data_IF_933244614942
#
_entry.id   IF_933244614942
#
_cell.length_a   1.000
_cell.length_b   1.000
_cell.length_c   1.000
_cell.angle_alpha   90.00
_cell.angle_beta   90.00
_cell.angle_gamma   90.00
#
_symmetry.space_group_name_H-M   'P 1'
#
loop_
_entity.id
_entity.type
_entity.pdbx_description
1 polymer ?
#
# COMPACT_ATOMS: atom_id res chain seq x y z
N UNK A 1 -20.12 -0.88 12.26
CA UNK A 1 -20.79 -1.68 13.68
C UNK A 1 -19.33 -1.77 14.39
N UNK A 2 -18.55 -2.40 13.17
CA UNK A 2 -16.81 -2.57 14.33
C UNK A 2 -15.55 -1.25 13.86
N UNK A 3 -16.22 0.09 13.76
CA UNK A 3 -15.33 0.75 14.00
C UNK A 3 -13.87 0.96 12.93
N UNK A 4 -13.76 0.19 12.15
CA UNK A 4 -12.81 0.17 11.00
C UNK A 4 -13.29 1.41 9.86
N UNK A 5 -11.98 2.06 9.54
CA UNK A 5 -12.13 3.08 8.89
C UNK A 5 -12.18 2.64 7.31
N UNK A 6 -13.27 3.29 6.44
CA UNK A 6 -13.65 3.43 4.97
C UNK A 6 -11.80 2.62 4.37
N UNK A 7 -11.65 2.01 3.29
CA UNK A 7 -10.69 1.50 2.73
C UNK A 7 -10.69 0.86 0.86
N UNK A 8 -10.10 1.15 0.02
CA UNK A 8 -9.31 0.83 -1.02
C UNK A 8 -9.01 -0.77 -1.32
N UNK A 9 -9.80 -1.99 -1.79
CA UNK A 9 -8.57 -2.62 -2.79
C UNK A 9 -8.24 -2.46 -4.40
N UNK A 10 -7.29 -2.26 -4.82
CA UNK A 10 -6.85 -2.28 -6.29
C UNK A 10 -6.20 -3.70 -6.94
N UNK A 11 -7.38 -3.72 -7.98
CA UNK A 11 -6.20 -5.24 -8.67
C UNK A 11 -5.53 -4.48 -9.29
N UNK A 12 -3.96 -4.55 -9.40
CA UNK A 12 -3.52 -3.97 -10.32
C UNK A 12 -2.67 -5.87 -11.29
N UNK A 13 -2.50 -5.55 -12.86
CA UNK A 13 -1.72 -6.56 -13.59
C UNK A 13 -2.28 -6.08 -15.09
N UNK A 14 -1.41 -6.56 -16.09
CA UNK A 14 -1.80 -6.75 -17.48
C UNK A 14 -3.24 -6.59 -17.76
N UNK A 15 -3.18 -6.36 -19.23
CA UNK A 15 -4.57 -6.21 -19.71
C UNK A 15 -5.05 -7.68 -19.98
N UNK A 16 -6.38 -7.96 -19.57
CA UNK A 16 -7.16 -9.16 -19.91
C UNK A 16 -6.89 -10.37 -18.86
N UNK A 17 -6.20 -9.79 -18.00
CA UNK A 17 -6.31 -11.12 -16.39
C UNK A 17 -7.25 -10.70 -15.41
N UNK A 18 -8.51 -10.75 -16.15
CA UNK A 18 -9.60 -11.13 -15.43
C UNK A 18 -10.18 -9.89 -14.75
N UNK A 19 -9.49 -9.40 -14.44
CA UNK A 19 -9.95 -7.78 -12.92
C UNK A 19 -11.00 -7.13 -13.31
N UNK A 20 -11.35 -6.66 -14.37
CA UNK A 20 -12.62 -6.27 -14.41
C UNK A 20 -13.87 -7.42 -14.26
N UNK A 21 -13.75 -8.63 -14.43
CA UNK A 21 -14.45 -9.69 -14.47
C UNK A 21 -14.50 -10.32 -12.90
N UNK A 22 -13.42 -9.80 -11.84
CA UNK A 22 -13.58 -10.01 -10.30
C UNK A 22 -14.33 -8.81 -10.20
N UNK A 23 -14.81 -7.67 -10.62
CA UNK A 23 -15.84 -6.54 -10.35
C UNK A 23 -17.02 -6.95 -10.70
N UNK A 24 -17.57 -7.75 -11.02
CA UNK A 24 -18.82 -8.65 -11.27
C UNK A 24 -19.75 -9.21 -10.33
N UNK A 25 -18.83 -10.37 -10.01
CA UNK A 25 -19.54 -10.78 -8.42
C UNK A 25 -19.42 -9.95 -7.37
N UNK A 26 -18.08 -9.24 -6.94
CA UNK A 26 -18.32 -8.24 -5.58
C UNK A 26 -20.20 -7.20 -6.21
N UNK A 27 -19.91 -7.07 -7.48
CA UNK A 27 -21.04 -5.78 -7.24
C UNK A 27 -22.51 -6.67 -7.19
N UNK A 28 -22.38 -8.31 -8.04
CA UNK A 28 -23.89 -8.58 -8.08
C UNK A 28 -24.52 -9.07 -6.96
N UNK A 29 -23.49 -8.59 -5.56
CA UNK A 29 -24.87 -8.92 -4.76
C UNK A 29 -25.13 -8.10 -3.96
N UNK A 30 -24.69 -6.45 -4.50
CA UNK A 30 -25.67 -5.59 -4.26
C UNK A 30 -26.64 -4.79 -5.14
N UNK A 31 -26.56 -5.42 -6.79
CA UNK A 31 -27.52 -4.98 -7.64
C UNK A 31 -26.74 -5.62 -8.81
N UNK A 32 -27.28 -4.89 -9.92
CA UNK A 32 -27.09 -5.16 -11.41
C UNK A 32 -25.81 -4.56 -11.58
N UNK A 33 -24.46 -5.55 -12.16
CA UNK A 33 -22.88 -5.26 -12.05
C UNK A 33 -22.72 -3.83 -12.81
N UNK A 34 -23.73 -3.75 -14.15
CA UNK A 34 -23.38 -2.50 -15.21
C UNK A 34 -23.88 -1.45 -14.77
N UNK A 35 -24.91 -0.89 -14.22
CA UNK A 35 -25.25 0.01 -13.35
C UNK A 35 -24.87 0.26 -12.10
N UNK A 36 -23.56 -0.38 -11.63
CA UNK A 36 -23.20 -0.11 -10.37
C UNK A 36 -21.69 0.16 -10.55
N UNK A 37 -21.03 -0.64 -11.43
CA UNK A 37 -19.95 -0.56 -11.87
C UNK A 37 -19.87 1.29 -12.87
N UNK A 38 -18.60 1.95 -11.63
CA UNK A 38 -18.14 3.16 -12.23
C UNK A 38 -16.80 3.33 -12.88
N UNK A 39 -16.65 4.61 -13.60
CA UNK A 39 -14.91 4.07 -14.12
C UNK A 39 -13.98 5.22 -13.14
N UNK A 40 -13.12 5.12 -13.07
CA UNK A 40 -12.10 6.14 -11.94
C UNK A 40 -12.23 7.38 -13.39
N UNK A 41 -12.92 7.45 -14.22
CA UNK A 41 -12.59 8.73 -16.09
C UNK A 41 -14.14 9.14 -15.22
N UNK A 42 -13.54 10.49 -13.67
CA UNK A 42 -14.75 11.33 -13.14
C UNK A 42 -14.08 12.21 -12.85
N UNK A 43 -14.89 13.12 -12.32
CA UNK A 43 -14.55 14.09 -11.38
C UNK A 43 -14.04 14.12 -10.02
N UNK A 44 -13.04 14.58 -9.61
CA UNK A 44 -13.14 14.90 -7.91
C UNK A 44 -14.74 14.55 -7.23
N UNK A 45 -15.17 16.19 -7.58
CA UNK A 45 -17.17 16.19 -6.99
C UNK A 45 -17.56 15.11 -7.27
N UNK A 46 -17.82 14.64 -8.71
CA UNK A 46 -18.73 13.80 -9.25
C UNK A 46 -18.53 12.00 -8.42
N UNK A 47 -17.05 11.83 -8.46
CA UNK A 47 -16.15 10.69 -7.44
C UNK A 47 -17.22 11.22 -6.16
N UNK A 48 -16.74 12.19 -5.03
CA UNK A 48 -17.56 12.37 -3.77
C UNK A 48 -18.97 12.39 -3.76
N UNK A 49 -19.86 12.99 -4.50
CA UNK A 49 -21.20 12.23 -4.63
C UNK A 49 -21.69 10.47 -4.90
N UNK A 50 -20.92 10.29 -5.83
CA UNK A 50 -20.82 8.44 -5.83
C UNK A 50 -20.27 8.00 -4.89
N UNK A 51 -19.25 8.28 -3.66
CA UNK A 51 -19.14 7.97 -2.86
C UNK A 51 -20.06 8.24 -1.78
N UNK A 52 -20.63 9.50 -1.74
CA UNK A 52 -21.80 9.55 -0.89
C UNK A 52 -23.10 8.91 -1.16
N UNK A 53 -23.40 7.94 -2.59
CA UNK A 53 -24.78 7.23 -3.06
C UNK A 53 -23.85 6.10 -2.30
N UNK A 54 -22.97 5.56 -2.04
CA UNK A 54 -22.60 4.25 -1.93
C UNK A 54 -22.08 4.01 -0.05
N UNK A 55 -22.51 4.94 0.43
CA UNK A 55 -21.96 4.96 2.00
C UNK A 55 -22.84 3.71 2.40
N UNK A 56 -21.52 3.34 3.21
CA UNK A 56 -22.52 2.01 4.09
C UNK A 56 -21.87 0.30 2.88
N UNK A 57 -21.62 1.04 1.46
CA UNK A 57 -21.60 -0.58 0.78
C UNK A 57 -20.79 -0.60 -0.11
N UNK A 58 -20.56 -1.37 -1.27
CA UNK A 58 -19.58 -1.15 -1.92
C UNK A 58 -19.51 -0.20 -3.46
N UNK A 59 -18.26 0.42 -3.84
CA UNK A 59 -18.30 1.13 -4.50
C UNK A 59 -17.24 0.37 -5.82
N UNK A 60 -17.51 0.02 -6.84
CA UNK A 60 -16.57 -0.17 -7.81
C UNK A 60 -16.06 0.71 -8.63
N UNK A 61 -14.77 0.78 -9.54
CA UNK A 61 -14.25 2.07 -9.99
C UNK A 61 -13.22 1.71 -10.73
N UNK A 62 -13.21 1.06 -12.30
CA UNK A 62 -13.13 0.15 -13.09
C UNK A 62 -11.86 1.54 -13.96
N UNK A 63 -10.39 0.54 -13.87
CA UNK A 63 -9.50 1.35 -14.82
C UNK A 63 -9.20 2.53 -14.51
N UNK A 64 -8.24 2.61 -13.22
CA UNK A 64 -7.82 3.40 -12.33
C UNK A 64 -6.76 4.60 -14.11
N UNK A 65 -5.72 3.58 -14.64
CA UNK A 65 -4.81 4.43 -15.79
C UNK A 65 -5.65 5.54 -16.37
N UNK A 66 -7.14 5.45 -16.60
CA UNK A 66 -7.78 6.53 -16.81
C UNK A 66 -7.88 8.23 -16.60
N UNK A 67 -7.47 8.19 -15.10
CA UNK A 67 -7.47 8.97 -14.65
C UNK A 67 -6.16 10.29 -14.31
N UNK A 68 -5.80 11.46 -14.74
CA UNK A 68 -4.64 11.87 -14.15
C UNK A 68 -3.99 11.43 -13.00
N UNK A 69 -3.16 10.90 -13.13
CA UNK A 69 -2.25 10.91 -11.82
C UNK A 69 -2.04 11.42 -10.67
N UNK A 70 -1.74 13.16 -10.71
CA UNK A 70 -2.24 13.54 -9.57
C UNK A 70 -3.74 13.52 -9.43
N UNK A 71 -4.53 13.31 -9.85
CA UNK A 71 -5.81 13.27 -9.05
C UNK A 71 -6.09 12.01 -8.51
N UNK A 72 -5.53 11.14 -8.77
CA UNK A 72 -5.81 9.67 -8.78
C UNK A 72 -5.00 9.58 -7.12
N UNK A 73 -4.20 9.88 -6.77
CA UNK A 73 -3.84 9.57 -5.44
C UNK A 73 -4.31 10.86 -4.27
N UNK A 74 -4.79 11.79 -4.81
CA UNK A 74 -6.01 12.50 -3.76
C UNK A 74 -7.62 12.33 -3.78
N UNK A 75 -7.95 12.05 -4.93
CA UNK A 75 -9.42 10.70 -4.87
C UNK A 75 -9.11 9.67 -4.60
N UNK A 76 -8.46 8.53 -4.44
CA UNK A 76 -8.03 7.40 -3.77
C UNK A 76 -8.24 8.16 -2.20
N UNK A 77 -7.22 8.91 -1.97
CA UNK A 77 -7.16 8.91 -0.54
C UNK A 77 -8.79 9.65 -0.58
N UNK A 78 -9.35 10.46 -0.31
CA UNK A 78 -10.46 11.20 -0.34
C UNK A 78 -11.55 10.37 0.11
N UNK A 79 -11.76 8.71 -0.67
CA UNK A 79 -12.47 7.87 -1.05
C UNK A 79 -12.07 7.09 0.00
N UNK A 80 -11.26 6.67 0.71
CA UNK A 80 -10.97 6.19 1.80
C UNK A 80 -10.83 7.02 3.21
N UNK A 81 -10.67 7.94 3.10
CA UNK A 81 -10.61 9.06 4.35
C UNK A 81 -12.05 9.09 4.62
N UNK A 82 -12.87 8.56 3.78
CA UNK A 82 -14.90 8.84 4.11
C UNK A 82 -14.81 10.46 4.08
N UNK A 83 -14.47 11.48 3.76
CA UNK A 83 -14.58 12.92 4.02
C UNK A 83 -14.32 13.59 2.56
N UNK A 84 -15.62 14.22 1.69
CA UNK A 84 -15.33 15.38 1.29
C UNK A 84 -15.02 16.62 1.88
N UNK A 85 -14.74 17.06 0.27
CA UNK A 85 -13.69 18.60 0.50
C UNK A 85 -14.92 19.78 1.32
N UNK A 86 -14.43 20.07 2.39
CA UNK A 86 -15.24 21.36 2.56
C UNK A 86 -15.05 22.61 1.67
N UNK A 87 -16.81 23.11 1.89
CA UNK A 87 -16.85 24.23 0.70
C UNK A 87 -17.28 25.11 1.36
N UNK A 88 -17.28 26.66 0.79
CA UNK A 88 -18.18 27.69 1.59
C UNK A 88 -19.72 27.49 0.89
N UNK A 89 -20.63 28.12 1.17
CA UNK A 89 -21.70 28.67 1.08
C UNK A 89 -21.93 29.83 0.11
N UNK A 90 -22.97 30.05 -0.37
CA UNK A 90 -23.38 31.11 -1.76
C UNK A 90 -22.99 32.41 -0.59
N UNK A 91 -22.97 32.73 0.91
CA UNK A 91 -22.91 33.73 1.42
C UNK A 91 -21.64 33.41 2.46
N UNK A 92 -20.77 32.97 1.84
CA UNK A 92 -20.07 32.54 3.35
C UNK A 92 -19.74 31.46 3.86
N UNK A 93 -20.86 31.35 4.49
CA UNK A 93 -21.48 30.38 5.38
C UNK A 93 -20.50 28.56 5.18
N UNK A 94 -20.02 27.76 5.98
CA UNK A 94 -19.23 26.88 5.97
C UNK A 94 -20.23 25.86 5.52
N UNK A 95 -20.36 24.73 4.78
CA UNK A 95 -20.67 23.75 4.66
C UNK A 95 -20.66 22.34 4.73
N UNK A 96 -21.02 21.91 5.88
CA UNK A 96 -20.91 20.35 6.21
C UNK A 96 -20.13 19.93 5.11
N UNK A 97 -19.14 19.20 5.47
CA UNK A 97 -18.29 18.15 4.02
C UNK A 97 -19.30 17.16 4.49
N UNK A 98 -18.97 15.91 3.20
CA UNK A 98 -19.86 15.16 2.66
C UNK A 98 -18.89 14.33 3.45
N UNK A 99 -20.32 12.95 4.21
CA UNK A 99 -19.19 12.17 5.00
C UNK A 99 -19.61 10.77 4.73
N UNK A 100 -19.47 9.84 3.99
CA UNK A 100 -19.08 8.10 4.40
C UNK A 100 -18.39 7.45 4.75
N UNK A 101 -18.71 5.95 5.40
CA UNK A 101 -17.96 4.25 4.93
C UNK A 101 -18.32 3.79 3.97
N UNK A 102 -17.44 3.49 3.28
CA UNK A 102 -17.39 2.46 2.42
C UNK A 102 -16.09 1.73 2.19
N UNK A 103 -16.34 0.39 1.61
CA UNK A 103 -15.03 -0.37 0.88
C UNK A 103 -15.25 0.25 -0.15
N UNK A 104 -14.02 0.55 -1.14
CA UNK A 104 -13.78 0.31 -2.76
C UNK A 104 -13.22 -0.79 -3.37
N UNK A 105 -13.61 -0.95 -4.26
CA UNK A 105 -13.01 -2.62 -5.06
C UNK A 105 -12.29 -1.41 -6.31
N UNK A 106 -11.09 -1.27 -7.34
CA UNK A 106 -10.74 -0.94 -7.90
C UNK A 106 -9.61 -1.67 -9.12
N UNK A 107 -9.65 -1.20 -10.44
CA UNK A 107 -8.77 -1.78 -11.36
C UNK A 107 -7.89 -1.17 -11.96
N UNK A 108 -7.00 -1.38 -12.13
CA UNK A 108 -5.99 -0.97 -12.88
C UNK A 108 -4.52 -1.83 -13.54
N UNK A 109 -3.69 -1.43 -14.54
CA UNK A 109 -2.81 -1.79 -15.07
C UNK A 109 -1.74 -2.12 -13.82
N UNK A 110 -1.37 -0.97 -13.26
CA UNK A 110 -0.20 -0.49 -12.72
C UNK A 110 -0.77 -0.16 -10.59
N UNK A 111 0.20 -0.42 -10.40
CA UNK A 111 0.00 0.36 -8.82
C UNK A 111 -0.49 1.37 -8.58
N UNK A 112 -0.76 1.87 -7.60
CA UNK A 112 -1.21 2.94 -7.09
C UNK A 112 0.10 4.23 -6.70
N UNK A 113 0.84 3.26 -6.29
CA UNK A 113 2.62 3.72 -6.27
C UNK A 113 3.32 4.21 -7.42
N UNK A 114 2.95 3.04 -8.82
CA UNK A 114 3.55 3.15 -10.11
C UNK A 114 2.89 4.78 -10.46
N UNK A 115 1.47 4.52 -10.67
CA UNK A 115 0.69 5.69 -11.16
C UNK A 115 1.34 7.07 -10.68
N UNK A 116 1.48 7.12 -9.46
CA UNK A 116 1.85 8.83 -8.78
C UNK A 116 3.40 8.99 -9.41
N UNK A 117 4.03 7.80 -9.44
CA UNK A 117 5.57 7.87 -9.79
C UNK A 117 5.75 8.45 -10.92
N UNK A 118 4.92 8.49 -11.98
CA UNK A 118 5.32 8.40 -13.47
C UNK A 118 5.13 10.15 -13.46
N UNK A 119 4.62 10.96 -12.68
CA UNK A 119 5.15 12.30 -12.41
C UNK A 119 5.73 12.94 -11.70
N UNK A 120 7.11 11.61 -10.82
CA UNK A 120 7.27 12.11 -9.90
C UNK A 120 6.84 12.26 -8.71
N UNK A 121 5.93 11.93 -8.46
CA UNK A 121 5.66 12.20 -7.12
C UNK A 121 5.07 10.59 -6.37
N UNK A 122 4.93 11.03 -5.03
CA UNK A 122 5.45 9.56 -3.85
C UNK A 122 4.46 9.73 -2.97
N UNK A 123 3.69 8.16 -3.34
CA UNK A 123 2.85 7.65 -2.21
C UNK A 123 3.28 8.03 -0.97
N UNK A 124 2.03 8.71 -0.09
CA UNK A 124 2.43 8.53 1.10
C UNK A 124 1.95 7.78 2.39
N UNK A 125 2.74 6.90 3.02
CA UNK A 125 2.53 6.33 4.23
C UNK A 125 0.84 5.83 4.45
N UNK A 126 0.24 6.91 4.74
CA UNK A 126 -1.06 6.80 5.06
C UNK A 126 -2.19 6.52 3.95
N UNK A 127 -1.59 6.88 2.68
CA UNK A 127 -2.07 6.43 1.38
C UNK A 127 -1.76 4.86 0.78
N UNK A 128 -1.02 4.15 1.51
CA UNK A 128 -0.60 2.57 0.97
C UNK A 128 -1.27 1.68 2.10
N UNK A 129 -1.88 2.78 3.44
CA UNK A 129 -2.65 1.43 4.02
C UNK A 129 -4.16 1.70 3.53
N UNK A 130 -4.45 2.84 2.66
CA UNK A 130 -5.93 3.17 2.27
C UNK A 130 -6.38 2.59 1.47
N UNK A 131 -5.28 2.48 0.70
CA UNK A 131 -5.36 1.78 -0.82
C UNK A 131 -4.63 0.91 -0.74
N UNK A 132 -4.86 -0.60 -1.02
CA UNK A 132 -4.02 -2.03 -0.65
C UNK A 132 -4.11 -2.49 -2.01
N UNK A 133 -3.01 -2.18 -2.88
CA UNK A 133 -2.63 -2.84 -4.17
C UNK A 133 -2.51 -4.21 -4.15
N UNK A 134 -3.04 -4.92 -4.88
CA UNK A 134 -3.25 -6.67 -5.07
C UNK A 134 -3.02 -6.82 -6.38
N UNK A 135 -2.22 -7.94 -6.28
CA UNK A 135 -1.68 -8.60 -8.08
C UNK A 135 -3.25 -9.33 -8.27
N UNK A 136 -3.28 -8.56 -9.93
CA UNK A 136 -4.56 -9.88 -10.22
C UNK A 136 -3.71 -10.85 -10.71
N UNK A 137 -2.52 -11.32 -10.53
CA UNK A 137 -1.96 -12.79 -10.39
C UNK A 137 -2.07 -13.73 -9.58
N UNK A 138 -3.24 -14.92 -9.64
CA UNK A 138 -3.36 -15.86 -8.50
C UNK A 138 -1.87 -16.68 -8.56
N UNK A 139 -1.37 -16.86 -9.35
CA UNK A 139 -0.05 -17.30 -9.59
C UNK A 139 -0.45 -18.80 -10.64
N UNK A 140 -1.59 -19.30 -11.18
CA UNK A 140 -2.15 -20.12 -12.19
C UNK A 140 -2.03 -19.92 -13.54
N UNK A 141 -1.53 -19.02 -14.09
CA UNK A 141 -1.20 -18.35 -15.30
C UNK A 141 -2.42 -18.43 -15.62
N UNK A 142 -3.36 -18.13 -15.12
CA UNK A 142 -4.91 -17.63 -15.28
C UNK A 142 -5.36 -16.48 -15.09
N UNK A 143 -4.17 -15.20 -14.64
CA UNK A 143 -4.77 -14.07 -14.41
C UNK A 143 -5.39 -13.92 -12.78
N UNK A 144 -6.37 -13.57 -12.40
CA UNK A 144 -7.27 -13.00 -10.96
C UNK A 144 -7.79 -15.14 -10.03
N UNK A 145 -7.62 -15.42 -11.23
CA UNK A 145 -8.14 -16.92 -11.25
C UNK A 145 -6.85 -18.24 -10.86
N UNK A 146 -7.35 -18.84 -9.61
CA UNK A 146 -6.21 -20.10 -9.17
C UNK A 146 -6.92 -21.33 -9.45
N UNK A 147 -8.30 -21.28 -10.18
CA UNK A 147 -8.29 -22.53 -10.36
C UNK A 147 -9.63 -22.83 -11.77
N UNK A 148 -9.37 -23.60 -12.72
CA UNK A 148 -9.82 -23.53 -13.68
C UNK A 148 -11.53 -24.02 -14.05
N UNK A 149 -11.85 -24.67 -13.20
CA UNK A 149 -13.37 -25.16 -12.94
C UNK A 149 -13.59 -26.17 -14.08
N UNK A 150 -12.58 -26.56 -15.00
CA UNK A 150 -13.11 -27.00 -16.23
C UNK A 150 -12.92 -26.26 -17.57
N UNK A 151 -12.85 -24.59 -17.36
CA UNK A 151 -13.04 -23.76 -18.18
C UNK A 151 -11.47 -22.89 -18.39
N UNK A 152 -11.02 -22.39 -19.28
CA UNK A 152 -9.80 -21.37 -19.68
C UNK A 152 -10.77 -19.91 -19.10
N UNK A 153 -9.25 -19.08 -18.53
CA UNK A 153 -9.52 -17.69 -18.21
C UNK A 153 -10.59 -16.93 -18.52
N UNK A 154 -10.88 -17.01 -20.25
CA UNK A 154 -11.40 -15.92 -20.68
C UNK A 154 -12.66 -16.58 -20.38
N UNK A 155 -13.33 -18.16 -21.04
CA UNK A 155 -14.40 -18.42 -20.68
C UNK A 155 -14.99 -18.49 -19.25
N UNK A 156 -14.26 -18.52 -17.92
CA UNK A 156 -14.62 -18.65 -16.81
C UNK A 156 -14.86 -16.61 -16.55
N UNK A 157 -14.01 -15.94 -16.99
CA UNK A 157 -14.60 -14.36 -16.30
C UNK A 157 -15.70 -14.67 -17.67
N UNK A 158 -15.88 -14.25 -18.45
CA UNK A 158 -17.13 -14.60 -19.30
C UNK A 158 -18.34 -15.12 -18.83
N UNK A 159 -18.27 -16.10 -17.89
CA UNK A 159 -19.38 -17.06 -17.60
C UNK A 159 -19.67 -16.41 -16.16
N UNK A 160 -18.74 -15.98 -15.20
CA UNK A 160 -18.89 -15.33 -14.20
C UNK A 160 -19.54 -13.82 -14.12
N UNK A 161 -19.22 -12.93 -15.37
CA UNK A 161 -19.75 -11.72 -15.71
C UNK A 161 -21.23 -11.87 -16.03
N UNK A 162 -21.53 -13.08 -17.13
CA UNK A 162 -22.94 -13.61 -17.72
C UNK A 162 -23.97 -13.91 -16.15
N UNK A 163 -23.49 -14.91 -15.06
CA UNK A 163 -24.23 -15.01 -14.31
C UNK A 163 -24.32 -14.26 -13.46
N UNK A 164 -23.44 -13.19 -13.29
CA UNK A 164 -23.17 -12.23 -12.40
C UNK A 164 -24.81 -10.93 -12.80
N UNK A 165 -24.84 -10.98 -13.77
CA UNK A 165 -25.99 -10.06 -14.31
C UNK A 165 -27.39 -10.80 -14.74
N UNK A 166 -27.16 -11.93 -14.21
CA UNK A 166 -28.46 -12.98 -14.45
C UNK A 166 -28.90 -12.81 -13.11
N UNK A 167 -28.23 -12.63 -11.90
CA UNK A 167 -28.14 -12.78 -10.41
C UNK A 167 -27.81 -12.35 -9.52
N UNK A 168 -28.63 -11.08 -8.85
CA UNK A 168 -28.15 -9.87 -8.19
C UNK A 168 -29.20 -9.66 -7.05
N UNK A 169 -28.37 -8.68 -6.04
CA UNK A 169 -29.28 -8.18 -5.21
C UNK A 169 -30.09 -8.93 -4.07
N UNK A 170 -30.00 -9.96 -4.09
CA UNK A 170 -30.67 -10.81 -2.88
C UNK A 170 -29.50 -11.11 -2.03
N UNK A 171 -28.63 -11.13 -2.17
CA UNK A 171 -27.45 -11.80 -1.34
C UNK A 171 -27.41 -10.85 -0.31
N UNK A 172 -27.12 -9.61 -0.55
CA UNK A 172 -27.53 -8.34 0.18
C UNK A 172 -28.69 -8.07 1.08
N UNK A 173 -29.70 -8.43 0.60
CA UNK A 173 -31.00 -8.58 1.41
C UNK A 173 -30.68 -9.50 2.79
N UNK A 174 -30.58 -10.38 2.13
CA UNK A 174 -30.64 -11.46 3.52
C UNK A 174 -29.16 -11.13 4.35
N UNK A 175 -28.11 -10.28 3.88
CA UNK A 175 -27.19 -10.15 4.28
C UNK A 175 -27.18 -9.05 5.45
N UNK A 176 -28.30 -8.16 5.07
CA UNK A 176 -28.81 -6.59 5.63
C UNK A 176 -29.90 -7.56 6.74
N UNK A 177 -30.74 -8.43 6.41
CA UNK A 177 -31.81 -8.93 7.50
C UNK A 177 -31.00 -9.52 8.36
N UNK A 178 -29.67 -10.49 8.65
CA UNK A 178 -28.89 -11.04 9.68
C UNK A 178 -28.19 -10.11 10.14
N UNK A 179 -27.80 -9.24 9.30
CA UNK A 179 -26.76 -8.28 10.39
C UNK A 179 -28.13 -7.47 11.01
N UNK A 180 -28.92 -7.12 10.87
CA UNK A 180 -29.96 -6.14 11.87
C UNK A 180 -29.96 -7.31 13.34
N UNK A 181 -30.96 -8.52 12.54
CA UNK A 181 -31.32 -9.08 13.96
C UNK A 181 -30.10 -9.98 14.61
N UNK A 182 -28.79 -9.70 14.23
CA UNK A 182 -27.36 -10.31 15.19
C UNK A 182 -26.43 -9.22 15.22
N UNK A 183 -26.66 -7.51 15.44
CA UNK A 183 -25.68 -6.97 15.28
C UNK A 183 -24.66 -6.82 16.54
N UNK A 184 -25.68 -7.69 17.99
CA UNK A 184 -24.49 -7.74 18.61
C UNK A 184 -23.79 -9.12 18.85
N UNK A 185 -23.55 -9.53 17.70
CA UNK A 185 -22.52 -10.76 17.54
C UNK A 185 -21.55 -10.18 16.01
N UNK A 186 -21.57 -8.98 15.74
CA UNK A 186 -20.77 -8.96 14.18
C UNK A 186 -19.42 -8.23 15.56
N UNK A 187 -19.01 -7.70 16.12
CA UNK A 187 -18.16 -6.82 16.32
C UNK A 187 -17.40 -8.39 17.53
N UNK A 188 -18.26 -9.00 18.08
CA UNK A 188 -17.48 -9.99 19.06
C UNK A 188 -16.64 -11.25 17.94
N UNK A 189 -17.48 -11.43 16.59
CA UNK A 189 -16.56 -12.09 15.40
C UNK A 189 -15.43 -11.37 15.25
N UNK A 190 -15.36 -10.09 15.04
CA UNK A 190 -14.57 -9.62 14.24
C UNK A 190 -13.79 -9.51 14.97
N UNK A 191 -13.76 -9.21 16.40
CA UNK A 191 -12.34 -9.01 17.50
C UNK A 191 -11.69 -10.24 17.48
N UNK A 192 -12.48 -11.73 17.55
CA UNK A 192 -11.50 -12.53 17.50
C UNK A 192 -10.86 -13.13 16.13
N UNK A 193 -11.36 -12.94 14.56
CA UNK A 193 -10.82 -12.51 13.85
C UNK A 193 -9.53 -11.90 13.66
N UNK A 194 -10.08 -10.63 14.24
CA UNK A 194 -8.67 -9.60 14.33
C UNK A 194 -7.39 -10.05 15.41
N UNK A 195 -7.74 -10.78 16.42
CA UNK A 195 -6.70 -11.39 16.78
C UNK A 195 -5.84 -12.63 16.46
N UNK A 196 -6.65 -13.42 15.27
CA UNK A 196 -6.15 -14.28 14.69
C UNK A 196 -4.94 -13.70 13.98
N UNK A 197 -5.26 -12.72 12.96
CA UNK A 197 -4.75 -12.37 11.75
C UNK A 197 -3.81 -11.15 12.53
N UNK A 198 -3.60 -10.68 13.84
CA UNK A 198 -2.64 -9.90 14.29
C UNK A 198 -1.47 -10.88 14.52
N UNK A 199 -2.09 -11.99 15.57
CA UNK A 199 -1.28 -12.97 15.90
C UNK A 199 -0.23 -13.42 14.67
N UNK A 200 -1.02 -14.02 13.21
CA UNK A 200 -0.10 -14.35 12.63
C UNK A 200 1.17 -13.50 11.86
N UNK A 201 0.93 -12.62 12.43
CA UNK A 201 2.36 -11.73 12.05
C UNK A 201 3.46 -11.72 12.69
N UNK A 202 4.75 -11.56 11.79
CA UNK A 202 5.78 -11.55 12.88
C UNK A 202 5.56 -10.15 14.16
N UNK A 203 6.38 -10.38 15.27
CA UNK A 203 6.31 -9.43 16.12
C UNK A 203 6.84 -7.93 15.89
N UNK A 204 7.99 -8.07 14.90
CA UNK A 204 8.69 -6.72 14.46
C UNK A 204 7.69 -5.85 13.42
N UNK A 205 5.97 -6.74 13.09
CA UNK A 205 5.38 -5.89 12.46
C UNK A 205 4.85 -4.48 12.34
N UNK A 206 5.39 -3.65 11.81
CA UNK A 206 4.83 -1.89 11.88
C UNK A 206 3.36 -1.69 11.73
N UNK A 207 2.96 -0.22 12.27
CA UNK A 207 1.81 -0.49 12.46
C UNK A 207 1.28 -0.14 11.16
N UNK A 208 1.65 0.00 10.19
CA UNK A 208 1.09 -0.24 8.82
C UNK A 208 0.20 -1.38 8.34
N UNK A 209 1.03 -2.42 8.51
CA UNK A 209 1.24 -3.87 8.45
C UNK A 209 -0.19 -4.37 9.37
N UNK A 210 -0.30 -3.95 10.57
CA UNK A 210 -1.09 -4.21 11.47
C UNK A 210 -2.62 -3.92 10.76
N UNK A 211 -2.39 -2.64 10.56
CA UNK A 211 -3.91 -1.46 10.18
C UNK A 211 -4.06 -3.08 8.78
N UNK A 212 -3.37 -3.05 8.01
CA UNK A 212 -4.03 -3.78 7.37
C UNK A 212 -4.35 -4.89 7.52
N UNK A 213 -3.34 -5.73 8.29
CA UNK A 213 -4.36 -7.00 8.77
C UNK A 213 -5.45 -6.70 9.30
N UNK A 214 -5.61 -5.71 9.81
CA UNK A 214 -7.39 -5.37 10.52
C UNK A 214 -8.19 -5.38 9.38
N UNK A 215 -7.35 -4.98 8.32
CA UNK A 215 -8.88 -4.91 6.87
C UNK A 215 -9.12 -5.91 6.80
N UNK A 216 -8.13 -7.25 6.36
CA UNK A 216 -8.36 -8.04 6.05
C UNK A 216 -9.17 -9.23 6.72
N UNK A 217 -8.40 -8.67 8.13
CA UNK A 217 -9.67 -9.43 9.70
C UNK A 217 -11.08 -8.85 9.23
N UNK A 218 -11.97 -7.83 8.61
CA UNK A 218 -12.74 -7.56 8.74
C UNK A 218 -13.41 -7.69 7.56
N UNK A 219 -12.95 -7.95 6.33
CA UNK A 219 -13.55 -8.82 5.17
C UNK A 219 -13.68 -10.11 5.35
N UNK A 220 -12.53 -10.76 6.28
CA UNK A 220 -12.42 -12.84 6.32
C UNK A 220 -14.05 -12.74 7.41
N UNK A 221 -13.95 -11.93 8.63
CA UNK A 221 -15.04 -11.92 9.60
C UNK A 221 -16.40 -11.71 8.91
N UNK A 222 -16.83 -10.62 7.51
CA UNK A 222 -17.75 -10.97 6.88
C UNK A 222 -18.13 -11.98 6.08
N UNK A 223 -17.13 -12.11 5.62
CA UNK A 223 -17.35 -13.95 4.53
C UNK A 223 -17.89 -15.00 5.85
N UNK A 224 -17.21 -15.19 7.13
CA UNK A 224 -17.24 -16.10 7.88
C UNK A 224 -18.82 -16.13 8.70
N UNK A 225 -19.72 -14.54 8.73
CA UNK A 225 -20.60 -14.32 9.24
C UNK A 225 -21.80 -14.52 8.35
N UNK A 226 -21.42 -14.62 6.63
CA UNK A 226 -22.51 -14.77 5.85
C UNK A 226 -22.50 -16.33 5.47
N UNK A 227 -21.44 -16.90 5.83
CA UNK A 227 -21.58 -18.99 6.00
C UNK A 227 -22.45 -19.17 7.20
N UNK A 228 -21.98 -18.13 7.86
CA UNK A 228 -22.90 -18.76 9.51
C UNK A 228 -24.05 -18.13 9.17
N UNK A 229 -24.46 -16.93 8.48
CA UNK A 229 -26.32 -16.74 7.99
C UNK A 229 -26.75 -17.59 7.05
N UNK A 230 -25.93 -18.45 6.16
CA UNK A 230 -26.48 -19.32 5.33
C UNK A 230 -26.73 -18.70 3.81
N UNK A 231 -26.12 -17.67 3.62
CA UNK A 231 -26.25 -16.58 2.70
C UNK A 231 -24.87 -16.69 1.63
N UNK A 232 -23.58 -17.27 2.54
CA UNK A 232 -22.77 -18.17 1.62
C UNK A 232 -22.65 -19.21 1.66
N UNK A 233 -22.30 -20.48 0.64
CA UNK A 233 -22.08 -22.18 0.91
C UNK A 233 -20.80 -22.52 0.42
N UNK A 234 -19.66 -21.52 1.29
CA UNK A 234 -18.55 -21.73 0.93
C UNK A 234 -17.70 -22.22 2.30
N UNK A 235 -16.92 -23.01 2.10
CA UNK A 235 -15.76 -23.47 3.35
C UNK A 235 -15.79 -22.34 4.19
N UNK A 236 -15.60 -22.32 5.46
CA UNK A 236 -15.05 -21.34 6.21
C UNK A 236 -13.83 -20.95 6.28
N UNK A 237 -12.82 -22.42 6.18
CA UNK A 237 -11.56 -22.00 6.10
C UNK A 237 -11.09 -21.84 4.64
N UNK A 238 -11.57 -22.02 3.49
CA UNK A 238 -10.72 -21.13 2.56
C UNK A 238 -11.65 -19.06 2.62
N UNK A 239 -12.05 -18.73 3.26
CA UNK A 239 -12.37 -17.26 3.33
C UNK A 239 -11.28 -16.81 4.56
N UNK A 240 -10.51 -17.29 5.42
CA UNK A 240 -9.38 -16.86 5.72
C UNK A 240 -8.27 -17.38 5.11
N UNK A 241 -8.16 -18.55 4.79
CA UNK A 241 -7.41 -18.63 3.60
C UNK A 241 -6.57 -17.78 2.55
N UNK A 242 -7.96 -17.37 2.14
CA UNK A 242 -7.95 -16.68 1.03
C UNK A 242 -7.54 -14.80 1.12
N UNK A 243 -7.94 -14.43 2.77
CA UNK A 243 -7.62 -13.16 3.02
C UNK A 243 -6.26 -13.00 3.55
N UNK A 244 -5.31 -14.20 4.32
CA UNK A 244 -3.95 -14.39 4.57
C UNK A 244 -3.52 -13.87 3.57
N UNK A 245 -3.72 -15.11 2.47
CA UNK A 245 -3.02 -15.40 1.50
C UNK A 245 -2.78 -13.99 0.73
N UNK A 246 -3.66 -12.92 0.59
CA UNK A 246 -4.04 -11.96 0.01
C UNK A 246 -2.65 -10.82 0.74
N UNK A 247 -2.94 -10.69 2.52
CA UNK A 247 -1.79 -10.25 3.60
C UNK A 247 -0.95 -10.51 3.19
N UNK A 248 -0.25 -11.65 3.02
CA UNK A 248 1.27 -12.46 3.07
C UNK A 248 1.45 -11.90 1.36
N UNK A 249 0.84 -11.73 0.31
CA UNK A 249 1.14 -11.07 -0.90
C UNK A 249 1.32 -9.62 -0.83
N UNK A 250 0.72 -8.79 0.00
CA UNK A 250 0.87 -7.59 0.34
C UNK A 250 1.72 -7.48 0.88
N UNK A 251 2.15 -7.89 1.93
CA UNK A 251 3.18 -7.98 2.91
C UNK A 251 4.60 -8.02 1.90
N UNK A 252 4.70 -9.23 0.94
CA UNK A 252 5.95 -9.27 0.05
C UNK A 252 6.13 -8.43 -0.53
N UNK A 253 4.98 -7.74 -1.47
CA UNK A 253 5.64 -6.82 -2.42
C UNK A 253 5.66 -5.45 -2.14
N UNK A 254 5.55 -5.20 -0.63
CA UNK A 254 5.88 -3.73 -0.03
C UNK A 254 7.19 -4.13 0.56
N UNK A 255 7.87 -5.25 0.62
CA UNK A 255 9.02 -5.66 0.59
C UNK A 255 9.55 -5.82 2.16
N UNK A 256 8.38 -6.46 2.87
CA UNK A 256 8.01 -7.18 4.13
C UNK A 256 7.33 -6.46 5.39
N UNK A 257 7.43 -6.65 6.67
CA UNK A 257 6.80 -6.34 7.68
C UNK A 257 7.49 -4.82 8.23
N UNK A 258 8.55 -4.38 7.76
CA UNK A 258 9.49 -3.22 8.26
C UNK A 258 8.47 -1.77 7.98
N UNK A 259 8.94 -0.99 8.38
CA UNK A 259 8.17 0.06 8.11
C UNK A 259 8.70 1.08 6.79
N UNK A 260 7.57 1.18 5.61
CA UNK A 260 8.21 1.36 4.52
C UNK A 260 8.49 2.65 4.14
N UNK A 261 9.02 3.49 4.95
CA UNK A 261 10.20 4.84 4.86
C UNK A 261 11.38 3.95 5.61
N UNK A 262 11.79 3.27 6.22
CA UNK A 262 12.50 2.80 6.29
C UNK A 262 13.23 2.17 5.46
N UNK A 263 12.79 1.16 4.84
CA UNK A 263 13.05 -0.23 3.60
C UNK A 263 13.44 1.25 2.50
N UNK A 264 12.38 2.50 2.31
CA UNK A 264 12.96 3.15 1.58
C UNK A 264 14.12 3.86 1.42
N UNK A 265 14.18 4.54 2.77
CA UNK A 265 15.61 5.21 3.07
C UNK A 265 17.02 4.34 2.69
N UNK A 266 16.88 2.71 2.98
CA UNK A 266 18.02 2.18 2.84
C UNK A 266 17.79 1.99 0.95
N UNK A 267 16.89 1.81 0.53
CA UNK A 267 17.13 1.40 -0.81
C UNK A 267 17.68 2.87 -1.34
N UNK A 268 17.39 4.42 -0.72
CA UNK A 268 17.57 5.47 -1.50
C UNK A 268 19.40 6.11 -1.79
N UNK A 269 19.73 4.99 -0.13
CA UNK A 269 20.83 5.68 0.08
C UNK A 269 22.24 4.57 -0.75
N UNK A 270 21.27 3.33 -0.93
CA UNK A 270 22.16 2.49 -1.77
C UNK A 270 22.33 3.00 -3.03
N UNK A 271 21.23 3.61 -3.81
CA UNK A 271 20.92 3.86 -4.82
C UNK A 271 22.40 4.79 -5.11
N UNK A 272 22.07 6.09 -4.25
CA UNK A 272 22.93 6.97 -4.07
C UNK A 272 24.21 6.64 -4.11
N UNK A 273 24.51 5.85 -3.34
CA UNK A 273 26.11 5.45 -3.30
C UNK A 273 26.85 4.38 -4.86
N UNK A 274 25.56 3.40 -5.64
CA UNK A 274 25.90 3.15 -6.51
C UNK A 274 25.77 3.84 -7.79
N UNK A 275 24.85 4.85 -7.67
CA UNK A 275 25.12 6.40 -9.06
C UNK A 275 26.17 6.89 -8.60
N UNK A 276 26.93 7.23 -7.66
CA UNK A 276 27.84 8.32 -7.16
C UNK A 276 28.82 7.90 -6.20
N UNK A 277 29.48 6.61 -6.14
CA UNK A 277 30.59 6.28 -5.13
C UNK A 277 31.35 6.46 -5.59
N UNK A 278 31.71 6.25 -6.85
CA UNK A 278 33.38 6.32 -7.58
C UNK A 278 33.37 8.02 -7.99
N UNK A 279 32.23 8.84 -8.29
CA UNK A 279 32.54 10.02 -9.17
C UNK A 279 32.21 11.37 -7.51
N UNK A 280 31.91 11.16 -6.64
CA UNK A 280 31.26 12.36 -5.34
C UNK A 280 32.01 11.52 -4.47
N UNK A 281 32.82 10.34 -3.93
CA UNK A 281 32.84 10.35 -2.70
C UNK A 281 34.52 10.03 -3.39
N UNK A 282 35.39 10.31 -2.51
CA UNK A 282 37.19 10.30 -2.71
C UNK A 282 37.58 9.68 -2.00
N UNK A 283 38.75 8.53 -2.15
CA UNK A 283 39.26 7.35 -1.38
C UNK A 283 40.15 8.37 -0.23
N UNK A 284 40.26 8.16 1.31
CA UNK A 284 40.43 8.27 2.18
C UNK A 284 42.15 8.23 1.69
N UNK A 285 42.83 7.51 1.36
CA UNK A 285 44.31 6.99 1.44
C UNK A 285 44.74 7.58 0.07
N UNK A 286 44.16 8.45 -0.67
CA UNK A 286 45.17 9.17 -1.75
C UNK A 286 44.93 10.46 -1.78
N UNK A 287 44.39 11.16 -0.52
CA UNK A 287 44.36 12.64 -0.15
C UNK A 287 43.54 13.79 -0.81
N UNK A 288 44.04 15.02 -0.76
CA UNK A 288 43.23 15.73 -1.61
C UNK A 288 43.63 15.89 -2.95
N UNK A 289 44.28 15.37 -3.89
CA UNK A 289 44.74 15.36 -5.00
C UNK A 289 43.55 15.81 -5.90
N UNK A 290 42.28 15.31 -5.74
CA UNK A 290 41.68 15.08 -7.05
C UNK A 290 39.98 16.02 -6.81
N UNK A 291 39.88 17.06 -7.21
CA UNK A 291 39.14 17.88 -7.37
C UNK A 291 37.97 17.51 -7.75
N UNK A 292 37.06 16.69 -6.44
CA UNK A 292 36.05 16.05 -6.70
C UNK A 292 34.44 17.33 -6.69
N UNK A 293 34.02 17.56 -7.95
CA UNK A 293 32.99 18.49 -7.85
C UNK A 293 31.83 18.02 -7.20
N UNK A 294 31.38 18.79 -6.41
CA UNK A 294 30.04 18.38 -5.39
C UNK A 294 30.60 17.17 -4.90
N UNK A 295 31.63 17.16 -4.03
CA UNK A 295 31.82 16.28 -3.01
C UNK A 295 30.71 15.30 -2.15
N UNK A 296 30.30 14.56 -2.08
CA UNK A 296 29.46 13.98 -1.04
C UNK A 296 30.11 13.44 -0.07
N UNK A 297 31.19 12.84 0.16
CA UNK A 297 32.19 12.17 0.98
C UNK A 297 32.95 11.35 0.68
N UNK A 298 33.60 10.81 2.02
CA UNK A 298 34.53 9.92 1.54
C UNK A 298 34.64 8.21 1.35
N UNK A 299 35.88 7.51 0.96
CA UNK A 299 35.82 5.99 1.30
C UNK A 299 36.77 5.92 1.99
N UNK A 300 36.52 5.11 3.18
CA UNK A 300 37.10 4.34 4.16
C UNK A 300 37.46 3.14 4.17
N UNK A 301 38.39 2.87 3.48
CA UNK A 301 39.05 0.67 3.13
C UNK A 301 40.05 0.30 4.15
N UNK A 302 40.03 1.30 4.88
CA UNK A 302 41.52 1.00 5.70
C UNK A 302 40.88 -0.19 6.97
N UNK A 303 39.66 -0.06 7.23
CA UNK A 303 39.46 -1.29 8.13
C UNK A 303 38.47 -2.53 7.79
N UNK A 304 38.34 -3.44 8.23
CA UNK A 304 38.00 -5.04 8.25
C UNK A 304 36.51 -4.53 7.01
N UNK A 305 35.90 -3.65 6.89
CA UNK A 305 34.71 -3.64 6.15
C UNK A 305 35.33 -1.66 5.38
N UNK A 306 34.98 -1.27 4.12
CA UNK A 306 34.60 -0.62 3.65
C UNK A 306 33.53 0.63 4.19
N UNK A 307 33.63 1.94 4.19
CA UNK A 307 32.84 2.29 4.98
C UNK A 307 32.77 3.86 3.53
N UNK A 308 31.06 4.22 3.41
CA UNK A 308 30.80 4.98 2.98
C UNK A 308 30.94 6.65 3.78
N UNK A 309 31.63 7.62 3.95
CA UNK A 309 31.58 8.82 4.61
C UNK A 309 30.93 9.81 4.41
N UNK A 310 29.78 10.48 4.47
CA UNK A 310 28.69 11.61 3.79
C UNK A 310 29.15 12.34 4.81
N UNK A 311 28.54 13.82 4.44
CA UNK A 311 28.74 14.85 5.16
C UNK A 311 27.67 14.89 4.56
N UNK A 312 27.07 16.07 5.82
CA UNK A 312 25.82 16.21 6.41
C UNK A 312 24.74 16.87 4.61
N UNK A 313 25.77 17.47 4.04
CA UNK A 313 24.79 17.87 2.77
C UNK A 313 24.65 16.87 2.24
N UNK A 314 25.39 15.75 1.76
CA UNK A 314 25.78 14.37 0.90
C UNK A 314 24.63 13.57 1.40
N UNK A 315 24.27 13.53 3.07
CA UNK A 315 23.45 13.20 3.65
C UNK A 315 22.28 13.09 3.19
N UNK A 316 21.70 14.68 3.13
CA UNK A 316 20.46 14.84 2.90
C UNK A 316 19.98 14.92 0.94
N UNK A 317 20.50 15.00 0.23
CA UNK A 317 21.00 14.63 -1.36
C UNK A 317 20.11 13.06 -1.04
N UNK A 318 21.44 12.13 -0.14
CA UNK A 318 20.55 10.59 -0.80
C UNK A 318 19.65 10.50 -0.01
N UNK A 319 18.79 11.09 1.24
CA UNK A 319 17.37 10.87 1.61
C UNK A 319 16.64 12.20 0.71
N UNK A 320 16.82 12.41 0.04
CA UNK A 320 15.81 13.55 -0.64
C UNK A 320 14.24 13.33 -0.19
N UNK A 321 13.41 14.11 -0.10
CA UNK A 321 12.22 13.65 0.60
C UNK A 321 11.93 12.73 1.44
N UNK A 322 12.96 12.17 2.61
CA UNK A 322 12.73 11.96 3.51
C UNK A 322 13.04 12.27 4.82
N UNK A 323 12.90 12.23 6.25
CA UNK A 323 13.88 12.98 7.23
C UNK A 323 15.02 12.36 7.32
N UNK A 324 16.55 12.96 7.35
CA UNK A 324 17.30 12.98 7.23
C UNK A 324 17.92 11.91 8.68
N UNK A 325 16.95 12.12 10.02
CA UNK A 325 17.51 11.47 11.23
C UNK A 325 16.40 10.28 11.03
N UNK A 326 15.60 9.99 10.78
CA UNK A 326 14.86 8.95 10.35
C UNK A 326 15.22 7.65 9.03
N UNK A 327 16.13 8.45 8.44
CA UNK A 327 16.80 7.87 7.66
C UNK A 327 17.79 6.84 7.90
N UNK A 328 18.52 7.69 9.15
CA UNK A 328 19.37 7.55 9.80
C UNK A 328 19.87 6.41 10.76
N UNK A 329 18.49 6.89 11.62
CA UNK A 329 17.75 5.53 12.30
C UNK A 329 17.56 4.14 11.56
N UNK A 330 16.68 4.30 10.61
CA UNK A 330 16.60 2.76 9.70
C UNK A 330 17.63 2.26 9.31
N UNK A 331 18.38 2.86 9.02
CA UNK A 331 20.06 1.99 8.60
C UNK A 331 20.91 1.90 9.68
N UNK A 332 20.95 2.54 10.88
CA UNK A 332 21.46 1.84 12.67
C UNK A 332 20.63 1.03 12.44
N UNK A 333 18.67 0.69 12.80
CA UNK A 333 18.56 -0.56 13.09
C UNK A 333 19.07 -1.61 12.33
N UNK A 334 18.69 -1.14 10.62
CA UNK A 334 19.10 -2.31 9.73
C UNK A 334 21.11 -2.77 9.68
N UNK A 335 21.57 -2.10 10.74
CA UNK A 335 22.79 -2.80 10.97
C UNK A 335 24.06 -2.07 9.36
N UNK A 336 23.25 -1.11 9.32
CA UNK A 336 24.26 -0.15 7.53
C UNK A 336 24.67 0.76 8.08
N UNK A 337 24.51 1.79 9.37
CA UNK A 337 25.15 2.65 9.73
C UNK A 337 26.02 1.99 10.95
N UNK A 338 27.24 3.06 11.24
CA UNK A 338 27.82 2.96 12.45
C UNK A 338 27.42 4.25 12.98
N UNK A 339 27.12 4.03 14.34
CA UNK A 339 26.70 5.00 15.25
C UNK A 339 28.20 5.33 16.15
N UNK A 340 27.72 7.09 17.07
CA UNK A 340 28.73 7.07 17.66
C UNK A 340 27.76 7.37 19.27
N UNK A 341 27.74 5.90 19.88
CA UNK A 341 26.52 5.78 21.40
C UNK A 341 25.10 5.88 20.17
N UNK A 342 24.64 6.59 20.82
CA UNK A 342 23.31 6.98 20.31
C UNK A 342 23.04 7.88 19.19
N UNK A 343 24.01 8.01 18.58
CA UNK A 343 24.20 9.48 17.62
C UNK A 343 24.63 8.65 16.33
N UNK A 344 23.67 9.28 15.70
CA UNK A 344 23.84 8.27 14.22
C UNK A 344 25.13 8.99 13.42
N UNK A 345 25.69 10.29 13.60
CA UNK A 345 26.84 10.93 13.42
C UNK A 345 28.02 10.32 14.32
N UNK A 346 29.28 10.41 13.21
CA UNK A 346 30.55 9.98 14.64
C UNK A 346 31.79 11.12 14.08
N UNK A 347 32.52 11.58 14.80
CA UNK A 347 33.59 12.43 14.60
C UNK A 347 34.76 11.36 13.24
N UNK A 348 35.27 11.76 12.23
CA UNK A 348 36.16 11.14 11.23
C UNK A 348 37.57 12.21 11.37
N UNK A 349 38.20 11.84 11.45
CA UNK A 349 39.80 12.35 10.98
C UNK A 349 40.05 12.24 9.63
N UNK A 350 39.95 13.19 9.04
CA UNK A 350 40.25 13.36 7.48
C UNK A 350 41.49 13.64 7.11
N UNK A 351 42.07 13.93 5.91
CA UNK A 351 43.55 13.79 5.49
C UNK A 351 43.85 15.08 5.13
N UNK A 352 43.03 16.39 5.97
CA UNK A 352 43.07 17.71 5.84
C UNK A 352 43.46 18.16 6.95
N UNK A 353 43.42 16.82 8.20
CA UNK A 353 43.35 17.45 9.18
C UNK A 353 42.29 17.83 9.83
N UNK A 354 40.82 18.01 9.55
CA UNK A 354 39.93 18.37 10.08
C UNK A 354 38.92 17.21 10.69
N UNK A 355 38.06 17.38 11.43
CA UNK A 355 37.18 16.09 12.49
C UNK A 355 35.67 16.20 12.12
N UNK A 356 35.30 16.71 11.28
CA UNK A 356 33.58 17.12 10.92
C UNK A 356 33.01 15.51 11.62
N UNK A 357 31.46 15.75 11.97
CA UNK A 357 30.71 14.76 11.93
C UNK A 357 30.17 14.33 10.68
N UNK A 358 29.93 12.68 10.61
CA UNK A 358 29.77 12.42 9.32
C UNK A 358 28.89 11.12 8.96
N UNK A 359 27.90 10.81 8.42
CA UNK A 359 27.07 9.79 8.56
C UNK A 359 28.45 8.66 7.81
N UNK A 360 28.57 7.08 8.86
CA UNK A 360 29.10 6.46 8.13
C UNK A 360 28.48 4.88 8.01
N UNK A 361 28.55 4.59 6.34
CA UNK A 361 27.59 3.68 6.04
C UNK A 361 28.73 2.45 5.46
N UNK A 362 28.21 1.53 5.91
CA UNK A 362 28.67 0.32 5.68
C UNK A 362 28.59 -0.30 4.10
N UNK A 363 29.84 -0.55 3.62
CA UNK A 363 29.92 -1.12 1.97
C UNK A 363 28.91 -1.87 2.25
N UNK A 364 28.72 -3.25 2.74
CA UNK A 364 28.04 -4.20 3.16
C UNK A 364 26.44 -3.96 2.63
N UNK A 365 25.91 -2.47 2.38
CA UNK A 365 24.20 -2.13 1.95
C UNK A 365 24.59 -2.24 0.65
N UNK A 366 25.50 -2.66 0.08
CA UNK A 366 25.37 -2.85 -1.90
C UNK A 366 25.38 -4.49 -2.41
N UNK A 367 25.83 -5.30 -0.80
CA UNK A 367 25.51 -6.77 -1.05
C UNK A 367 24.33 -7.09 -0.87
N UNK A 368 23.43 -6.73 -0.37
CA UNK A 368 22.37 -7.01 -0.33
C UNK A 368 21.03 -6.55 -1.76
#
# INVERSE_FOLDING_TARGET
>A
LCGVDGFGLHLYGASSTGKTAALYPALSVWGEPNQLRHSWRATANGLEGTALAHNDALLALDEMGEVDPKEAGDVAYMLANGQGKTRAGKYGEMRLPARWRLVFLSTGEVTLESHLASIGKRVKAGQQVRVIDLSADAGAQMGVFNQSHGMNAADLADHLKQQSRQHYGSLALDWLRYLTQHSAQVCPVFQNVRQRFLASLPPESDGQVRRVAEKFALLASAGLLAIQAKVLDWPAQSVEAACLSQLNQWILARGGVAANEDQQAIRQVRSFIEQHGESRFTPKQTGYSSQVRQRAGWIDSTGPQTLYLFYPTGWREATEGLSPDRAAKALMAAGYLVPDGNRPQRKVSLPDNTRPRMYCVKGSILDD
#
